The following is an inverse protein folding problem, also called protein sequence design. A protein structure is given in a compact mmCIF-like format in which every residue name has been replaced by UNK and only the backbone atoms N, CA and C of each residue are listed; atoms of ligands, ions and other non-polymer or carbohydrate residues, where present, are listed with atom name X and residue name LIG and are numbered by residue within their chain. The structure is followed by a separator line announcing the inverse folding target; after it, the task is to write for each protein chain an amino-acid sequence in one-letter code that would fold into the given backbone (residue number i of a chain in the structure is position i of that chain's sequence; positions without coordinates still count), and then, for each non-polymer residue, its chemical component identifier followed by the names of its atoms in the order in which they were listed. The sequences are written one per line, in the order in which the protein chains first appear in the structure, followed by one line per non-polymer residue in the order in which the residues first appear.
data_IF_410470729686
#
_entry.id   IF_410470729686
#
_cell.length_a   1.000
_cell.length_b   1.000
_cell.length_c   1.000
_cell.angle_alpha   90.00
_cell.angle_beta   90.00
_cell.angle_gamma   90.00
#
_symmetry.space_group_name_H-M   'P 1'
#
loop_
_entity.id
_entity.type
_entity.pdbx_description
1 polymer ?
#
# COMPACT_ATOMS: atom_id res chain seq x y z
N UNK A 1 0.15 11.15 29.38
CA UNK A 1 0.63 10.19 30.24
C UNK A 1 0.18 9.90 31.45
N UNK A 2 0.19 8.52 32.18
CA UNK A 2 -0.64 8.33 33.09
C UNK A 2 -1.80 7.31 32.38
N UNK A 3 -2.39 7.51 31.13
CA UNK A 3 -3.72 6.81 30.99
C UNK A 3 -3.64 5.29 30.66
N UNK A 4 -4.60 4.61 31.30
CA UNK A 4 -4.52 2.93 31.39
C UNK A 4 -4.66 2.89 29.87
N UNK A 5 -4.01 1.84 29.56
CA UNK A 5 -3.80 1.03 28.00
C UNK A 5 -4.09 -0.65 28.56
N UNK A 6 -5.78 -0.77 27.82
CA UNK A 6 -5.91 -2.14 28.05
C UNK A 6 -6.62 -2.13 26.47
N UNK A 7 -6.42 -3.39 26.31
CA UNK A 7 -7.31 -4.25 24.78
C UNK A 7 -6.29 -5.41 24.24
N UNK A 8 -6.41 -5.73 22.94
CA UNK A 8 -5.59 -6.88 22.06
C UNK A 8 -4.98 -5.55 21.45
N UNK A 9 -4.07 -6.33 21.06
CA UNK A 9 -3.25 -5.82 19.89
C UNK A 9 -1.99 -7.06 18.93
N UNK A 10 -1.50 -6.70 18.22
CA UNK A 10 -0.12 -7.23 17.45
C UNK A 10 0.94 -7.02 18.28
N UNK A 11 1.86 -7.90 18.69
CA UNK A 11 3.21 -7.73 19.41
C UNK A 11 3.84 -7.84 17.99
N UNK A 12 4.79 -6.74 17.94
CA UNK A 12 5.60 -6.57 16.73
C UNK A 12 7.03 -6.66 17.44
N UNK A 13 8.59 -7.02 16.46
CA UNK A 13 9.53 -6.80 17.01
C UNK A 13 10.46 -7.09 18.57
N UNK A 14 9.44 -8.23 19.07
CA UNK A 14 9.99 -8.58 20.43
C UNK A 14 11.78 -8.85 20.49
N UNK A 15 12.18 -7.92 21.38
CA UNK A 15 13.88 -8.05 21.93
C UNK A 15 13.64 -7.64 23.09
N UNK A 16 14.20 -8.71 23.81
CA UNK A 16 14.70 -8.80 25.54
C UNK A 16 16.29 -8.68 25.29
N UNK A 17 16.12 -7.20 26.47
CA UNK A 17 17.29 -6.32 26.85
C UNK A 17 18.35 -7.00 27.89
N UNK A 18 19.61 -7.24 28.01
CA UNK A 18 20.47 -7.90 29.02
C UNK A 18 19.32 -7.36 30.86
N UNK A 19 18.94 -6.34 30.84
CA UNK A 19 18.02 -6.26 32.34
C UNK A 19 17.01 -7.05 32.32
N UNK A 20 16.53 -7.92 31.38
CA UNK A 20 15.73 -9.02 31.66
C UNK A 20 14.63 -8.24 30.88
N UNK A 21 13.95 -7.13 30.74
CA UNK A 21 12.85 -6.85 30.24
C UNK A 21 12.35 -6.44 28.84
N UNK A 22 11.60 -6.89 28.45
CA UNK A 22 10.95 -7.39 26.95
C UNK A 22 10.49 -5.64 26.11
N UNK A 23 10.96 -5.40 24.99
CA UNK A 23 11.19 -4.15 24.52
C UNK A 23 10.37 -4.74 23.28
N UNK A 24 9.55 -3.95 22.83
CA UNK A 24 8.56 -4.33 21.20
C UNK A 24 7.59 -3.16 20.96
N UNK A 25 7.05 -3.47 20.12
CA UNK A 25 5.53 -2.30 19.56
C UNK A 25 4.29 -3.23 19.81
N UNK A 26 3.03 -2.34 20.23
CA UNK A 26 1.66 -2.82 20.24
C UNK A 26 1.17 -2.27 19.00
N UNK A 27 0.53 -2.77 18.25
CA UNK A 27 0.16 -2.69 17.01
C UNK A 27 -1.78 -2.85 16.75
N UNK A 28 -2.34 -1.68 16.33
CA UNK A 28 -3.82 -2.40 15.91
C UNK A 28 -3.86 -1.23 14.35
N UNK A 29 -5.26 -1.14 14.12
CA UNK A 29 -6.04 -0.55 12.76
C UNK A 29 -5.32 1.09 13.17
N UNK A 30 -5.87 1.30 14.59
CA UNK A 30 -5.41 2.86 14.45
C UNK A 30 -3.86 3.22 14.49
N UNK A 31 -2.78 1.99 14.67
CA UNK A 31 -1.37 3.09 14.66
C UNK A 31 -0.61 1.91 15.40
N UNK A 32 0.38 1.99 15.83
CA UNK A 32 1.33 1.50 16.76
C UNK A 32 2.21 2.41 17.61
N UNK A 33 2.40 1.66 18.80
CA UNK A 33 3.11 2.55 20.06
C UNK A 33 4.55 1.70 20.70
N UNK A 34 5.34 2.15 21.39
CA UNK A 34 6.51 1.14 21.78
C UNK A 34 6.13 1.08 22.73
N UNK A 35 6.19 -0.53 23.55
CA UNK A 35 5.79 -1.00 24.66
C UNK A 35 7.16 -1.33 25.46
N UNK A 36 6.99 -1.57 26.75
CA UNK A 36 8.11 -2.53 27.95
C UNK A 36 7.39 -3.30 28.53
N UNK A 37 8.04 -4.50 28.38
CA UNK A 37 7.53 -5.57 29.70
C UNK A 37 8.33 -6.07 30.43
N UNK A 38 8.26 -6.68 32.06
CA UNK A 38 9.12 -6.77 32.93
C UNK A 38 8.67 -8.24 32.94
N UNK A 39 7.95 -9.19 32.46
CA UNK A 39 7.74 -10.69 33.31
C UNK A 39 8.66 -11.01 32.08
N UNK A 40 8.69 -12.64 32.41
CA UNK A 40 9.49 -13.72 31.76
C UNK A 40 8.51 -14.14 30.18
N UNK A 41 7.14 -13.92 29.92
CA UNK A 41 6.73 -14.39 28.63
C UNK A 41 7.53 -13.46 27.40
N UNK A 42 8.10 -14.22 26.30
CA UNK A 42 8.17 -13.63 24.86
C UNK A 42 7.43 -14.35 23.69
N UNK A 43 6.02 -13.38 23.73
CA UNK A 43 5.59 -14.33 22.23
C UNK A 43 6.48 -13.64 21.36
N UNK A 44 6.08 -14.46 20.34
CA UNK A 44 6.53 -14.36 18.85
C UNK A 44 6.27 -12.96 18.45
N UNK A 45 6.97 -12.97 17.20
CA UNK A 45 6.19 -11.60 16.80
C UNK A 45 5.41 -12.30 15.58
N UNK A 46 4.25 -11.08 15.80
CA UNK A 46 2.78 -11.14 15.27
C UNK A 46 1.88 -12.17 15.87
N UNK A 47 2.35 -12.62 17.26
CA UNK A 47 1.13 -12.50 18.06
C UNK A 47 0.16 -11.94 18.67
N UNK A 48 -1.09 -11.76 18.78
CA UNK A 48 -2.09 -11.26 19.13
C UNK A 48 -1.79 -11.62 21.03
N UNK A 49 -2.00 -10.51 21.30
CA UNK A 49 -1.52 -10.18 23.04
C UNK A 49 -2.94 -9.45 23.47
N UNK A 50 -2.87 -9.84 24.73
CA UNK A 50 -4.24 -9.23 25.27
C UNK A 50 -3.29 -8.13 26.02
N UNK A 51 -3.42 -7.15 26.49
CA UNK A 51 -2.43 -5.86 27.27
C UNK A 51 -3.17 -4.93 28.46
N UNK A 52 -2.63 -4.96 29.35
CA UNK A 52 -2.77 -4.13 30.70
C UNK A 52 -1.88 -3.39 30.99
N UNK A 53 -1.71 -2.11 30.56
CA UNK A 53 -0.45 -0.92 30.73
C UNK A 53 -0.88 0.08 31.20
N UNK A 54 0.20 1.37 31.26
CA UNK A 54 0.31 2.63 31.20
C UNK A 54 0.39 3.37 30.52
N UNK A 55 0.44 4.59 29.69
CA UNK A 55 1.47 5.29 29.05
C UNK A 55 2.33 6.13 29.96
N UNK A 56 3.38 6.15 29.54
CA UNK A 56 4.72 6.46 30.30
C UNK A 56 5.55 7.34 29.33
N UNK A 57 6.33 8.80 29.94
CA UNK A 57 7.19 9.52 28.82
C UNK A 57 8.42 8.52 28.98
N UNK A 58 8.98 7.98 28.31
CA UNK A 58 10.84 7.88 27.98
C UNK A 58 11.70 8.77 27.13
N UNK A 59 11.81 9.81 27.76
CA UNK A 59 12.48 10.75 27.18
C UNK A 59 11.90 11.58 26.31
N UNK A 60 10.88 12.17 26.17
CA UNK A 60 10.06 12.69 25.21
C UNK A 60 9.40 11.78 24.37
N UNK A 61 9.70 10.19 24.57
CA UNK A 61 8.53 9.48 23.89
C UNK A 61 7.39 8.96 24.54
N UNK A 62 6.03 8.84 23.86
CA UNK A 62 5.30 7.63 24.94
C UNK A 62 5.35 6.42 24.47
N UNK A 63 5.46 5.47 25.51
CA UNK A 63 5.33 4.53 25.77
C UNK A 63 4.27 3.76 26.08
N UNK A 64 4.14 2.58 26.12
CA UNK A 64 3.17 1.74 27.23
C UNK A 64 4.52 0.67 27.99
N UNK A 65 4.07 1.36 29.07
CA UNK A 65 4.74 0.33 30.06
C UNK A 65 3.30 -0.90 30.47
N UNK A 66 3.68 -2.38 30.48
CA UNK A 66 2.62 -2.95 30.45
C UNK A 66 2.88 -3.85 31.73
N UNK A 67 2.05 -3.30 32.29
CA UNK A 67 1.95 -4.67 33.95
C UNK A 67 1.46 -6.05 33.41
N UNK A 68 0.49 -6.25 32.82
CA UNK A 68 -0.06 -7.69 32.22
C UNK A 68 0.23 -7.93 30.98
N UNK A 69 0.63 -9.09 30.51
CA UNK A 69 0.28 -9.10 28.64
C UNK A 69 -0.14 -11.08 28.89
N UNK A 70 -1.01 -11.00 28.06
CA UNK A 70 -1.24 -12.63 27.76
C UNK A 70 -1.37 -13.27 25.94
N UNK A 71 -0.95 -13.83 25.52
CA UNK A 71 -0.99 -14.40 24.18
C UNK A 71 -2.25 -14.56 24.14
N UNK A 72 -3.15 -14.59 23.39
CA UNK A 72 -4.52 -14.85 22.41
C UNK A 72 -4.52 -16.37 21.70
N UNK A 73 -4.73 -17.30 22.89
CA UNK A 73 -4.94 -18.26 21.41
C UNK A 73 -6.07 -18.67 20.65
N UNK A 74 -7.33 -17.82 21.01
CA UNK A 74 -8.87 -17.95 20.24
C UNK A 74 -8.21 -17.56 19.11
N UNK A 75 -9.53 -17.83 18.40
CA UNK A 75 -9.46 -17.27 16.53
C UNK A 75 -10.09 -15.91 16.59
N UNK A 76 -8.68 -15.00 16.24
CA UNK A 76 -8.89 -13.45 16.32
C UNK A 76 -9.36 -13.04 15.24
N UNK A 77 -10.25 -11.66 14.99
CA UNK A 77 -10.77 -11.37 13.24
C UNK A 77 -9.17 -10.80 13.57
N UNK A 78 -8.29 -10.85 12.62
CA UNK A 78 -7.01 -10.32 11.80
C UNK A 78 -7.61 -8.73 11.33
N UNK A 79 -8.52 -8.70 10.94
CA UNK A 79 -8.86 -7.06 10.07
C UNK A 79 -8.84 -5.68 10.97
N UNK A 80 -9.28 -6.26 12.53
CA UNK A 80 -9.07 -5.53 13.77
C UNK A 80 -7.89 -5.06 14.05
N UNK A 81 -6.30 -5.34 13.50
CA UNK A 81 -4.93 -5.17 13.24
C UNK A 81 -4.22 -4.86 12.27
N UNK A 82 -5.11 -4.37 10.93
CA UNK A 82 -4.65 -4.24 9.86
C UNK A 82 -5.00 -2.27 9.93
N UNK A 83 -4.19 -1.28 9.60
CA UNK A 83 -4.49 -0.41 9.05
C UNK A 83 -5.70 0.32 8.42
N UNK A 84 -6.50 0.89 8.39
CA UNK A 84 -7.61 0.98 7.30
C UNK A 84 -7.85 2.73 6.69
N UNK A 85 -7.70 2.59 5.71
CA UNK A 85 -8.10 4.46 5.30
C UNK A 85 -9.43 4.74 5.53
N UNK A 86 -9.42 6.17 5.82
CA UNK A 86 -11.02 6.90 5.77
C UNK A 86 -11.67 6.91 4.54
N UNK A 87 -11.71 6.41 3.20
CA UNK A 87 -11.92 6.55 2.70
C UNK A 87 -13.38 5.78 2.34
N UNK A 88 -14.08 5.92 1.67
CA UNK A 88 -14.86 4.82 0.86
C UNK A 88 -14.83 4.01 0.17
N UNK A 89 -14.58 2.36 0.24
CA UNK A 89 -13.96 1.98 -0.10
C UNK A 89 -15.53 1.30 -1.13
N UNK A 90 -16.83 1.34 -1.22
CA UNK A 90 -17.26 0.90 -1.71
C UNK A 90 -17.66 1.91 -3.38
N UNK A 91 -17.40 3.18 -2.80
CA UNK A 91 -17.78 4.07 -3.68
C UNK A 91 -16.32 4.14 -4.96
N UNK A 92 -15.53 3.83 -4.28
CA UNK A 92 -14.10 3.29 -4.79
C UNK A 92 -14.07 2.73 -5.31
N UNK A 93 -14.61 1.26 -5.37
CA UNK A 93 -14.60 0.12 -6.22
C UNK A 93 -16.29 0.27 -7.29
N UNK A 94 -16.76 1.35 -7.55
CA UNK A 94 -17.60 1.36 -8.18
C UNK A 94 -16.73 2.07 -9.45
N UNK A 95 -16.18 3.16 -8.97
CA UNK A 95 -15.81 4.16 -10.23
C UNK A 95 -14.69 3.24 -10.68
N UNK A 96 -13.63 2.35 -9.97
CA UNK A 96 -12.97 1.77 -10.38
C UNK A 96 -13.56 0.89 -11.72
N UNK A 97 -14.57 0.17 -11.37
CA UNK A 97 -15.30 -1.15 -12.44
C UNK A 97 -16.08 -0.21 -13.33
N UNK A 98 -16.58 1.06 -12.95
CA UNK A 98 -16.45 2.28 -14.06
C UNK A 98 -15.26 2.22 -15.14
N UNK A 99 -14.40 2.06 -14.28
CA UNK A 99 -13.08 3.00 -15.49
C UNK A 99 -12.81 1.48 -16.27
N UNK A 100 -13.26 0.46 -15.59
CA UNK A 100 -12.34 -1.18 -16.63
C UNK A 100 -13.55 -0.98 -17.69
N UNK A 101 -14.83 -1.17 -17.12
CA UNK A 101 -15.93 -1.16 -18.30
C UNK A 101 -15.46 0.04 -19.43
N UNK A 102 -14.83 0.73 -19.45
CA UNK A 102 -14.94 2.10 -20.24
C UNK A 102 -13.56 1.66 -21.45
N UNK A 103 -12.89 0.77 -21.00
CA UNK A 103 -11.94 0.00 -22.23
C UNK A 103 -12.04 -0.72 -22.91
N UNK A 104 -12.72 -0.58 -24.51
CA UNK A 104 -13.08 -1.42 -25.14
C UNK A 104 -11.83 -2.68 -25.41
N UNK A 105 -12.24 -3.76 -26.29
CA UNK A 105 -11.41 -4.84 -27.02
C UNK A 105 -10.82 -5.60 -26.31
N UNK A 106 -9.84 -6.23 -26.92
CA UNK A 106 -8.70 -6.99 -26.42
C UNK A 106 -8.00 -6.24 -25.20
N UNK A 107 -7.86 -5.04 -24.98
CA UNK A 107 -7.37 -4.09 -23.94
C UNK A 107 -8.33 -4.40 -22.39
N UNK A 108 -9.81 -4.26 -22.91
CA UNK A 108 -10.95 -4.58 -21.79
C UNK A 108 -10.90 -6.07 -21.44
N UNK A 109 -10.63 -7.50 -22.62
CA UNK A 109 -10.60 -8.13 -22.18
C UNK A 109 -9.71 -8.73 -20.89
N UNK A 110 -8.60 -8.10 -21.13
CA UNK A 110 -6.85 -8.09 -20.21
C UNK A 110 -7.54 -7.86 -19.06
N UNK A 111 -8.13 -6.66 -18.59
CA UNK A 111 -8.74 -5.78 -17.55
C UNK A 111 -9.57 -6.37 -16.98
N UNK A 112 -10.65 -7.42 -17.64
CA UNK A 112 -11.49 -8.63 -16.87
C UNK A 112 -11.05 -9.52 -16.79
N UNK A 113 -9.52 -9.93 -17.26
CA UNK A 113 -9.01 -11.12 -16.88
C UNK A 113 -8.72 -11.23 -15.47
N UNK A 114 -8.04 -9.82 -15.31
CA UNK A 114 -7.87 -9.54 -13.59
C UNK A 114 -8.99 -9.00 -13.13
N UNK A 115 -9.77 -8.32 -13.08
CA UNK A 115 -10.60 -7.98 -12.02
C UNK A 115 -11.76 -8.34 -11.90
N UNK A 116 -12.37 -9.58 -13.16
CA UNK A 116 -13.64 -10.45 -13.08
C UNK A 116 -13.12 -11.90 -12.38
N UNK A 117 -11.65 -12.31 -12.10
CA UNK A 117 -10.90 -12.84 -11.36
C UNK A 117 -11.27 -13.44 -9.84
N UNK A 118 -11.97 -13.12 -9.00
CA UNK A 118 -12.62 -13.32 -7.73
C UNK A 118 -11.21 -13.24 -6.71
N UNK A 119 -10.56 -13.88 -6.91
CA UNK A 119 -9.09 -14.56 -5.70
C UNK A 119 -8.51 -13.09 -5.82
N UNK A 120 -8.35 -12.21 -7.29
CA UNK A 120 -7.33 -11.74 -7.75
C UNK A 120 -8.14 -10.30 -7.14
N UNK A 121 -9.20 -10.21 -7.43
CA UNK A 121 -10.11 -9.03 -6.84
C UNK A 121 -9.99 -8.94 -5.50
N UNK A 122 -10.17 -9.61 -4.94
CA UNK A 122 -10.56 -9.72 -2.96
C UNK A 122 -8.91 -9.25 -2.97
N UNK A 123 -7.85 -10.05 -3.58
CA UNK A 123 -6.64 -9.74 -3.15
C UNK A 123 -6.47 -8.17 -3.15
N UNK A 124 -6.46 -7.63 -4.68
CA UNK A 124 -6.56 -6.23 -5.01
C UNK A 124 -6.97 -5.06 -4.58
N UNK A 125 -8.05 -5.36 -4.11
CA UNK A 125 -9.02 -4.09 -3.35
C UNK A 125 -8.43 -4.32 -2.01
N UNK A 126 -7.89 -5.40 -1.53
CA UNK A 126 -7.15 -5.16 0.43
C UNK A 126 -5.72 -4.70 0.03
N UNK A 127 -4.94 -4.88 -0.81
CA UNK A 127 -3.75 -4.57 -1.05
C UNK A 127 -3.50 -3.07 -0.90
N UNK A 128 -2.19 -2.55 0.62
CA UNK A 128 -1.61 -1.55 0.55
C UNK A 128 -0.86 -1.14 -1.28
N UNK A 129 -1.05 0.35 -0.98
CA UNK A 129 -0.09 1.23 -2.13
C UNK A 129 1.41 0.51 -1.83
N UNK A 130 1.71 0.85 -0.35
CA UNK A 130 3.01 0.91 0.18
C UNK A 130 3.44 0.33 1.64
N UNK A 131 4.70 0.02 1.80
CA UNK A 131 4.65 -0.11 3.47
C UNK A 131 4.71 0.98 4.38
N UNK A 132 4.98 2.17 4.22
CA UNK A 132 4.93 3.31 5.40
C UNK A 132 5.23 4.61 4.75
N UNK A 133 4.92 4.77 3.63
CA UNK A 133 5.03 5.87 3.00
C UNK A 133 3.98 7.38 2.60
N UNK A 134 2.65 6.43 1.61
CA UNK A 134 0.92 6.93 1.55
C UNK A 134 0.25 5.34 1.11
N UNK A 135 -0.41 5.48 1.44
CA UNK A 135 -1.98 4.31 1.52
C UNK A 135 -1.03 3.00 1.22
N UNK A 136 -0.41 3.36 2.79
CA UNK A 136 -0.20 2.30 3.76
C UNK A 136 -1.10 1.45 4.52
N UNK A 137 -2.04 1.33 4.64
CA UNK A 137 -3.46 0.65 4.89
C UNK A 137 -4.20 -0.40 3.60
N UNK A 138 -5.26 -1.01 4.66
CA UNK A 138 -5.83 -2.06 3.32
C UNK A 138 -6.63 -1.18 2.42
N UNK A 139 -6.71 -1.41 1.28
CA UNK A 139 -7.38 -0.47 -0.03
C UNK A 139 -6.54 0.39 -0.73
N UNK A 140 -5.60 0.59 0.05
CA UNK A 140 -4.71 1.71 -0.32
C UNK A 140 -4.20 1.66 -2.07
N UNK A 141 -3.96 0.16 -2.21
CA UNK A 141 -3.30 -0.60 -3.64
C UNK A 141 -5.00 0.33 -4.93
N UNK A 142 -6.40 -0.10 -4.64
CA UNK A 142 -7.54 0.42 -5.25
C UNK A 142 -7.58 1.80 -5.49
N UNK A 143 -7.33 2.91 -4.07
CA UNK A 143 -7.21 4.15 -4.38
C UNK A 143 -6.26 4.70 -5.07
N UNK A 144 -5.14 4.40 -5.08
CA UNK A 144 -3.93 4.76 -5.81
C UNK A 144 -4.27 4.43 -7.17
N UNK A 145 -4.86 3.49 -7.34
CA UNK A 145 -4.64 2.81 -8.70
C UNK A 145 -5.69 4.04 -9.40
N UNK A 146 -7.12 4.16 -8.71
CA UNK A 146 -7.82 4.94 -9.58
C UNK A 146 -7.67 6.51 -9.61
N UNK A 147 -6.85 6.74 -8.34
CA UNK A 147 -6.41 8.12 -8.79
C UNK A 147 -5.59 8.32 -10.14
N UNK A 148 -4.70 7.42 -10.07
CA UNK A 148 -3.36 7.22 -11.61
C UNK A 148 -4.59 7.24 -12.55
N UNK A 149 -5.26 6.16 -12.95
CA UNK A 149 -6.10 5.98 -13.70
C UNK A 149 -7.01 7.36 -14.29
N UNK A 150 -7.87 7.93 -13.38
CA UNK A 150 -8.51 9.43 -13.30
C UNK A 150 -7.35 10.11 -13.99
N UNK A 151 -6.16 10.90 -13.32
CA UNK A 151 -5.22 11.46 -14.11
C UNK A 151 -5.07 11.27 -15.48
N UNK A 152 -4.91 10.00 -15.67
CA UNK A 152 -4.04 9.31 -16.67
C UNK A 152 -5.45 9.85 -17.89
N UNK A 153 -6.55 9.93 -17.58
CA UNK A 153 -7.93 9.84 -18.25
C UNK A 153 -8.19 11.28 -18.38
N UNK A 154 -8.14 12.12 -17.56
CA UNK A 154 -8.13 13.36 -17.47
C UNK A 154 -7.10 14.11 -18.61
N UNK A 155 -5.84 13.79 -18.40
CA UNK A 155 -4.67 14.21 -19.93
C UNK A 155 -5.47 13.30 -20.94
N UNK A 156 -5.47 12.62 -21.08
CA UNK A 156 -6.18 12.17 -22.58
C UNK A 156 -6.98 13.33 -23.09
N UNK A 157 -7.72 14.07 -22.59
CA UNK A 157 -9.03 14.88 -22.65
C UNK A 157 -7.98 16.11 -23.53
N UNK A 158 -6.42 16.26 -22.74
CA UNK A 158 -6.13 17.56 -22.73
C UNK A 158 -4.87 16.89 -23.94
N UNK A 159 -4.32 16.06 -24.17
CA UNK A 159 -3.60 15.46 -25.31
C UNK A 159 -4.47 14.24 -26.01
N UNK A 160 -5.11 14.48 -27.31
CA UNK A 160 -5.73 14.09 -27.92
C UNK A 160 -5.23 12.69 -28.90
N UNK A 161 -3.99 12.59 -28.85
CA UNK A 161 -2.59 11.79 -29.61
C UNK A 161 -2.21 10.67 -28.61
N UNK A 162 -2.62 10.87 -27.32
CA UNK A 162 -2.13 9.65 -26.51
C UNK A 162 -2.96 8.55 -26.99
N UNK A 163 -2.63 7.55 -26.88
CA UNK A 163 -3.36 6.27 -27.23
C UNK A 163 -4.34 5.81 -25.63
N UNK A 164 -5.41 6.45 -25.25
CA UNK A 164 -6.20 6.26 -24.37
C UNK A 164 -6.43 4.96 -24.00
N UNK A 165 -6.94 4.44 -24.64
CA UNK A 165 -7.11 2.62 -23.97
C UNK A 165 -5.63 1.98 -23.14
N UNK A 166 -4.95 2.10 -24.22
CA UNK A 166 -3.08 1.31 -23.85
C UNK A 166 -2.58 2.46 -22.67
N UNK A 167 -2.91 3.81 -22.50
CA UNK A 167 -2.61 4.34 -20.66
C UNK A 167 -3.82 4.06 -19.99
N UNK A 168 -5.13 4.13 -20.29
CA UNK A 168 -5.54 3.68 -18.91
C UNK A 168 -5.41 2.09 -18.23
N UNK A 169 -5.69 1.38 -19.29
CA UNK A 169 -5.21 -0.56 -19.33
C UNK A 169 -3.88 -0.31 -18.33
N UNK A 170 -2.87 0.59 -19.08
CA UNK A 170 -1.14 0.31 -18.14
C UNK A 170 -1.61 1.29 -16.86
N UNK A 171 -2.66 2.30 -16.49
CA UNK A 171 -2.77 2.59 -15.24
C UNK A 171 -3.32 1.46 -13.78
N UNK A 172 -4.67 0.83 -14.86
CA UNK A 172 -5.18 0.15 -13.86
C UNK A 172 -4.24 -0.75 -13.06
N UNK A 173 -3.03 -1.44 -14.30
CA UNK A 173 -2.25 -2.21 -14.25
C UNK A 173 -1.16 -2.20 -13.47
N UNK A 174 -0.44 -0.47 -13.42
CA UNK A 174 0.89 -0.08 -13.36
C UNK A 174 1.52 -1.06 -11.74
N UNK A 175 0.57 -1.26 -10.62
CA UNK A 175 0.79 -0.97 -9.54
C UNK A 175 0.12 -3.01 -9.00
N UNK A 176 -0.37 -3.54 -10.01
CA UNK A 176 -1.02 -4.98 -9.97
C UNK A 176 0.16 -5.94 -8.92
N UNK A 177 1.53 -6.20 -9.39
CA UNK A 177 2.79 -6.60 -8.43
C UNK A 177 2.78 -6.34 -7.16
N UNK A 178 1.94 -5.12 -6.36
CA UNK A 178 2.00 -5.56 -4.95
C UNK A 178 1.08 -6.48 -4.62
N UNK A 179 0.01 -6.95 -5.18
CA UNK A 179 -0.80 -7.72 -4.53
C UNK A 179 0.13 -9.17 -4.38
N UNK A 180 1.30 -9.35 -4.71
CA UNK A 180 2.44 -10.44 -4.41
C UNK A 180 3.14 -10.02 -3.33
N UNK A 181 3.87 -8.22 -3.86
CA UNK A 181 4.99 -8.09 -2.78
C UNK A 181 4.83 -7.66 -1.54
N UNK A 182 3.42 -7.35 -1.60
CA UNK A 182 3.25 -7.34 0.12
C UNK A 182 2.49 -8.26 0.81
N UNK A 183 2.12 -8.07 2.03
CA UNK A 183 1.26 -9.21 3.34
C UNK A 183 0.55 -8.25 4.23
N UNK A 184 -0.31 -8.02 4.85
CA UNK A 184 -0.94 -7.22 5.62
C UNK A 184 -0.80 -7.50 7.27
N UNK A 185 -1.26 -8.73 7.51
CA UNK A 185 -0.80 -9.44 8.38
C UNK A 185 0.56 -10.37 8.90
N UNK A 186 1.58 -10.45 10.21
CA UNK A 186 0.43 -9.75 11.51
C UNK A 186 0.93 -8.40 11.20
N UNK A 187 1.57 -7.85 10.34
CA UNK A 187 2.00 -6.30 10.16
C UNK A 187 2.37 -6.60 8.56
N UNK A 188 1.88 -5.17 8.12
CA UNK A 188 2.08 -5.06 6.63
C UNK A 188 3.77 -4.60 6.17
N UNK A 189 4.05 -5.91 5.30
CA UNK A 189 5.39 -5.80 5.30
C UNK A 189 5.61 -6.44 3.79
N UNK A 190 6.81 -6.51 3.09
CA UNK A 190 6.73 -7.21 1.88
C UNK A 190 7.19 -9.13 2.19
N UNK A 191 6.63 -9.58 0.92
CA UNK A 191 6.66 -11.34 1.28
C UNK A 191 8.08 -11.55 0.32
N UNK A 192 8.28 -12.28 0.29
CA UNK A 192 9.97 -13.04 0.06
C UNK A 192 9.84 -12.95 -1.42
N UNK A 193 8.45 -13.25 -2.42
CA UNK A 193 8.64 -12.65 -3.86
C UNK A 193 8.99 -10.88 -3.74
N UNK A 194 8.17 -10.13 -3.07
CA UNK A 194 8.61 -8.83 -3.31
C UNK A 194 9.80 -8.41 -2.84
N UNK A 195 10.75 -9.12 -1.64
CA UNK A 195 11.89 -8.91 -1.47
C UNK A 195 12.80 -9.29 -2.77
N UNK A 196 12.72 -10.25 -3.20
CA UNK A 196 13.97 -10.98 -4.31
C UNK A 196 13.49 -10.52 -5.35
N UNK A 197 12.24 -10.19 -6.13
CA UNK A 197 11.83 -9.66 -7.20
C UNK A 197 10.87 -8.27 -7.38
N UNK A 198 10.48 -7.87 -6.28
CA UNK A 198 9.54 -6.51 -6.72
C UNK A 198 8.78 -6.12 -7.36
N UNK A 199 7.41 -5.35 -6.62
CA UNK A 199 6.26 -5.68 -7.54
C UNK A 199 6.15 -5.19 -9.05
N UNK A 200 7.26 -4.19 -9.53
CA UNK A 200 7.36 -3.62 -10.96
C UNK A 200 7.63 -5.51 -12.09
N UNK A 201 8.00 -6.12 -11.70
CA UNK A 201 8.69 -6.89 -12.37
C UNK A 201 7.19 -8.54 -12.23
N UNK A 202 7.65 -8.41 -10.81
CA UNK A 202 5.92 -9.31 -11.01
C UNK A 202 4.46 -9.15 -11.49
N UNK A 203 4.45 -7.83 -11.15
CA UNK A 203 3.05 -7.38 -12.46
C UNK A 203 3.08 -7.14 -13.63
N UNK A 204 4.68 -6.77 -14.17
CA UNK A 204 4.72 -7.05 -15.93
C UNK A 204 4.93 -8.46 -16.13
N UNK A 205 5.36 -9.13 -15.62
CA UNK A 205 5.71 -10.80 -15.61
C UNK A 205 3.34 -11.70 -15.37
N UNK A 206 3.11 -11.29 -14.45
CA UNK A 206 1.50 -12.01 -14.72
C UNK A 206 0.80 -10.35 -16.10
N UNK A 207 1.21 -9.79 -16.25
CA UNK A 207 0.40 -8.72 -17.24
C UNK A 207 0.67 -9.38 -18.71
N UNK A 208 1.78 -9.22 -18.72
CA UNK A 208 2.56 -10.67 -20.05
C UNK A 208 1.93 -12.02 -19.85
N UNK A 209 1.70 -12.31 -19.04
CA UNK A 209 1.16 -13.97 -18.97
C UNK A 209 -0.12 -13.56 -19.70
N UNK A 210 -1.23 -13.13 -19.11
CA UNK A 210 -2.52 -12.84 -18.84
C UNK A 210 -2.53 -12.03 -20.46
N UNK A 211 -1.92 -11.04 -21.17
CA UNK A 211 -2.47 -10.77 -22.25
C UNK A 211 -1.51 -11.53 -23.30
N UNK A 212 -0.58 -12.67 -23.47
CA UNK A 212 -0.78 -13.71 -24.28
C UNK A 212 -2.01 -14.41 -24.12
N UNK A 213 -2.61 -14.79 -22.88
CA UNK A 213 -3.65 -15.78 -23.06
C UNK A 213 -5.12 -14.88 -23.97
N UNK A 214 -5.11 -13.72 -23.44
CA UNK A 214 -6.52 -13.26 -23.91
C UNK A 214 -6.48 -12.65 -25.74
N UNK A 215 -4.77 -12.74 -25.91
CA UNK A 215 -4.79 -12.49 -27.40
C UNK A 215 -4.05 -11.57 -27.78
N UNK A 216 -3.70 -10.83 -26.80
CA UNK A 216 -3.06 -9.06 -26.91
C UNK A 216 -1.73 -9.64 -28.23
N UNK A 217 -1.87 -8.53 -29.47
CA UNK A 217 -0.59 -8.32 -30.30
C UNK A 217 0.33 -8.32 -29.69
N UNK A 218 2.23 -9.03 -30.33
CA UNK A 218 3.16 -8.99 -29.67
C UNK A 218 3.23 -7.38 -29.71
N UNK A 219 3.48 -6.22 -30.25
CA UNK A 219 3.50 -5.21 -30.25
C UNK A 219 2.85 -4.19 -29.09
N UNK A 220 1.32 -4.76 -28.80
CA UNK A 220 1.04 -4.03 -27.83
C UNK A 220 1.23 -4.29 -26.57
N UNK A 221 1.55 -5.72 -26.44
CA UNK A 221 1.91 -6.66 -24.98
C UNK A 221 3.10 -5.76 -24.70
N UNK A 222 4.25 -5.33 -25.77
CA UNK A 222 5.20 -5.07 -25.15
C UNK A 222 5.21 -3.25 -25.06
N UNK A 223 4.41 -2.95 -25.66
CA UNK A 223 4.24 -1.24 -24.86
C UNK A 223 3.50 -1.12 -24.15
N UNK A 224 2.41 -2.22 -23.35
CA UNK A 224 1.86 -2.28 -21.65
C UNK A 224 3.31 -2.73 -21.00
N UNK A 225 3.97 -3.64 -21.36
CA UNK A 225 5.07 -4.28 -20.47
C UNK A 225 5.90 -3.02 -20.30
N UNK A 226 6.72 -2.33 -21.50
CA UNK A 226 7.45 -1.13 -21.08
C UNK A 226 6.49 0.18 -20.17
N UNK A 227 5.54 0.11 -20.34
CA UNK A 227 4.71 1.31 -19.44
C UNK A 227 4.74 0.68 -18.09
N UNK A 228 4.36 -0.80 -17.62
CA UNK A 228 4.40 -1.11 -16.27
C UNK A 228 5.89 -1.01 -15.95
N UNK A 229 6.89 -1.53 -16.54
CA UNK A 229 8.45 -1.06 -16.58
C UNK A 229 8.90 -0.13 -16.03
N UNK A 230 8.59 0.93 -16.78
CA UNK A 230 8.81 2.57 -16.79
C UNK A 230 8.02 2.97 -16.06
N UNK A 231 6.83 3.25 -15.19
CA UNK A 231 6.31 3.70 -14.55
C UNK A 231 7.07 4.28 -13.51
N UNK A 232 7.75 4.17 -12.40
CA UNK A 232 8.86 5.06 -11.56
C UNK A 232 9.71 5.84 -12.13
N UNK A 233 10.19 5.69 -13.53
CA UNK A 233 10.82 7.07 -14.35
C UNK A 233 11.88 6.64 -14.46
N UNK A 234 12.57 6.79 -13.49
CA UNK A 234 14.33 6.39 -13.00
C UNK A 234 14.89 5.59 -12.68
N UNK A 235 15.94 4.92 -13.18
CA UNK A 235 16.56 3.98 -12.69
C UNK A 235 16.66 3.69 -11.10
N UNK A 236 16.96 4.78 -10.41
CA UNK A 236 17.15 5.18 -8.98
C UNK A 236 16.60 5.09 -8.38
N UNK A 237 15.34 4.87 -8.82
CA UNK A 237 13.80 5.33 -7.89
C UNK A 237 13.63 3.36 -8.04
N UNK A 238 14.03 2.74 -8.96
CA UNK A 238 13.60 1.21 -9.22
C UNK A 238 13.40 0.71 -10.98
N UNK A 239 13.18 1.51 -11.35
CA UNK A 239 12.52 1.43 -12.78
C UNK A 239 13.50 0.49 -13.43
N UNK A 240 13.18 -0.69 -13.72
CA UNK A 240 14.27 -1.09 -14.68
C UNK A 240 14.72 -0.52 -16.40
N UNK A 241 14.16 0.41 -16.68
CA UNK A 241 13.86 1.10 -17.90
C UNK A 241 13.47 2.51 -17.69
N UNK A 242 13.50 3.33 -18.67
CA UNK A 242 13.06 4.97 -18.30
C UNK A 242 11.88 4.99 -19.44
N UNK A 243 10.90 5.86 -19.13
CA UNK A 243 9.38 5.61 -20.40
C UNK A 243 10.08 6.36 -21.40
N UNK A 244 10.08 5.89 -22.34
CA UNK A 244 10.09 6.29 -24.21
C UNK A 244 9.63 6.52 -24.86
N UNK A 245 8.10 6.64 -24.44
CA UNK A 245 6.63 6.67 -25.13
C UNK A 245 6.09 7.74 -24.20
N UNK A 246 5.10 8.78 -24.83
CA UNK A 246 4.16 9.55 -24.10
C UNK A 246 3.40 9.16 -23.55
N UNK A 247 3.05 7.89 -23.41
CA UNK A 247 1.85 7.47 -22.49
C UNK A 247 2.76 6.92 -21.09
N UNK A 248 3.41 6.71 -21.56
CA UNK A 248 4.91 6.08 -20.15
C UNK A 248 5.29 6.89 -19.41
N UNK A 249 5.43 8.41 -20.22
CA UNK A 249 5.99 9.52 -19.05
C UNK A 249 4.63 10.26 -18.85
N UNK A 250 4.09 10.25 -18.62
CA UNK A 250 2.30 10.21 -18.41
C UNK A 250 2.06 9.40 -17.44
N UNK A 251 1.96 8.12 -17.63
CA UNK A 251 2.26 7.00 -16.42
C UNK A 251 3.02 7.77 -15.38
N UNK A 252 4.01 7.70 -15.51
CA UNK A 252 5.18 8.19 -14.17
C UNK A 252 4.67 9.08 -13.52
N UNK A 253 4.76 10.54 -14.23
CA UNK A 253 3.64 11.49 -13.73
C UNK A 253 2.25 11.09 -13.20
N UNK A 254 1.76 10.95 -13.56
CA UNK A 254 0.73 10.19 -12.67
C UNK A 254 0.52 9.92 -11.23
N UNK A 255 1.34 8.91 -11.27
CA UNK A 255 1.70 8.06 -10.40
C UNK A 255 2.70 8.61 -9.42
N UNK A 256 3.65 9.68 -9.77
CA UNK A 256 3.94 10.71 -8.66
C UNK A 256 3.43 11.48 -8.37
N UNK A 257 2.20 12.35 -8.95
CA UNK A 257 1.58 12.85 -8.48
C UNK A 257 0.65 12.44 -7.65
N UNK A 258 0.12 11.49 -7.38
CA UNK A 258 -0.84 11.08 -7.01
C UNK A 258 -0.45 10.64 -5.57
N UNK A 259 0.94 9.79 -5.46
CA UNK A 259 1.19 9.45 -4.39
C UNK A 259 1.90 10.38 -3.50
N UNK A 260 2.49 11.44 -4.29
CA UNK A 260 3.35 13.06 -3.28
C UNK A 260 1.74 13.75 -3.02
N UNK A 261 0.98 13.66 -3.68
CA UNK A 261 -0.23 14.71 -3.03
C UNK A 261 -0.77 13.79 -2.17
N UNK A 262 -0.93 12.54 -1.95
CA UNK A 262 -1.38 11.73 -0.65
C UNK A 262 -0.45 11.52 0.71
N UNK A 263 0.55 12.11 0.58
CA UNK A 263 1.13 12.51 1.60
C UNK A 263 0.95 13.24 2.48
N UNK A 264 0.58 14.67 1.25
CA UNK A 264 -0.01 15.99 2.23
C UNK A 264 -1.00 15.40 3.49
N UNK A 265 -2.55 14.75 2.34
CA UNK A 265 -3.54 14.70 3.15
C UNK A 265 -3.69 13.47 4.00
N UNK A 266 -2.64 12.32 4.43
CA UNK A 266 -2.67 11.35 5.11
C UNK A 266 -1.48 11.58 6.28
N UNK A 267 -0.84 12.69 5.95
CA UNK A 267 -0.15 13.08 7.10
C UNK A 267 -0.78 14.18 8.11
N UNK A 268 -1.45 13.67 9.07
CA UNK A 268 -2.05 13.68 10.38
C UNK A 268 -1.60 15.12 11.17
N UNK A 269 -2.60 16.34 11.58
CA UNK A 269 -2.38 17.16 12.35
C UNK A 269 -2.76 18.71 10.86
N UNK A 270 -2.41 19.81 12.22
CA UNK A 270 -2.05 20.88 11.31
C UNK A 270 0.08 21.43 11.34
N UNK A 271 -0.14 22.33 10.39
CA UNK A 271 0.59 23.85 10.57
C UNK A 271 1.83 22.84 9.78
N UNK A 272 3.72 23.52 10.25
CA UNK A 272 4.66 23.29 9.76
C UNK A 272 5.30 21.57 10.17
N UNK A 273 5.60 20.34 9.36
CA UNK A 273 6.51 19.34 9.65
C UNK A 273 7.12 19.19 8.82
N UNK A 274 8.37 18.31 9.24
CA UNK A 274 9.15 17.74 7.91
C UNK A 274 8.75 16.53 7.92
N UNK A 275 8.99 15.89 6.69
CA UNK A 275 8.10 15.09 5.88
C UNK A 275 9.61 14.26 5.52
N UNK A 276 9.74 12.85 6.12
CA UNK A 276 11.26 12.08 5.72
C UNK A 276 10.48 11.79 4.33
N UNK A 277 9.78 11.28 3.99
CA UNK A 277 9.56 10.80 2.16
C UNK A 277 9.84 12.17 1.33
N UNK A 278 9.40 12.93 1.45
CA UNK A 278 9.93 14.40 1.06
C UNK A 278 10.83 14.82 0.73
N UNK A 279 11.60 14.24 1.63
CA UNK A 279 13.12 14.81 2.84
C UNK A 279 12.91 16.93 2.82
N UNK A 280 11.76 16.87 3.09
CA UNK A 280 11.31 18.64 3.65
C UNK A 280 10.17 18.99 4.73
N UNK A 281 10.56 20.53 4.99
CA UNK A 281 8.66 20.38 5.35
C UNK A 281 7.34 21.12 4.69
N UNK A 282 6.71 20.51 5.04
CA UNK A 282 5.56 20.45 4.33
C UNK A 282 4.32 21.50 5.41
N UNK A 283 3.74 22.06 4.85
CA UNK A 283 2.68 22.68 5.07
C UNK A 283 1.06 21.91 5.45
N UNK A 284 0.56 20.94 6.55
CA UNK A 284 -0.09 20.53 6.31
C UNK A 284 -1.36 21.48 7.00
N UNK A 285 -2.78 21.66 6.23
CA UNK A 285 -3.89 21.99 6.46
C UNK A 285 -4.56 21.77 7.56
N UNK A 286 -5.59 22.17 8.01
CA UNK A 286 -6.61 21.71 9.05
C UNK A 286 -7.49 20.74 8.27
N UNK A 287 -7.95 19.57 8.72
CA UNK A 287 -8.93 18.73 8.42
C UNK A 287 -10.17 18.97 7.95
N UNK A 288 -10.36 19.63 7.35
CA UNK A 288 -12.06 20.11 6.98
C UNK A 288 -13.09 18.76 6.97
#
# INVERSE_FOLDING_TARGET
VGDEVKGRFVLLWPRRMKGGALYFWLADDSGKMRARYGGDVTPQNGTVVEVTGRVVDVWGSLWVEVGRMAAVTEQVDRERFVPKGRFDIAEAEEQFKRIVKSVPGVLGRLLCSFFEDRSFWEAFRRAPAAKSVHQAYEGGLLFHTLGVARLCRAACAIYPRLRRDLLVTAALLHDVGKVWEYKLFPRLDKTSAGRLVGHVVLGAQEVSRRAREVGIPADTRLLLEHLILSHHGRKEWGSPVEPAIAEAELLHYADMVDSRVAIYFESGGSGWRYNDALGRYIMVGEDK
#
